data_IF_446246716776
#
_entry.id   IF_446246716776
#
_cell.length_a   1.000
_cell.length_b   1.000
_cell.length_c   1.000
_cell.angle_alpha   90.00
_cell.angle_beta   90.00
_cell.angle_gamma   90.00
#
_symmetry.space_group_name_H-M   'P 1'
#
loop_
_entity.id
_entity.type
_entity.pdbx_description
1 polymer ?
#
# COMPACT_ATOMS: atom_id res chain seq x y z
N UNK A 1 31.94 39.25 -8.42
CA UNK A 1 32.26 39.75 -7.14
C UNK A 1 31.33 38.37 -6.35
N UNK A 2 31.92 37.81 -5.86
CA UNK A 2 33.04 37.29 -5.37
C UNK A 2 33.01 37.36 -3.61
N UNK A 3 32.19 36.34 -2.63
CA UNK A 3 31.95 36.12 -1.39
C UNK A 3 31.89 34.47 -1.52
N UNK A 4 33.02 34.03 -0.67
CA UNK A 4 32.76 32.92 0.07
C UNK A 4 33.59 32.98 1.22
N UNK A 5 32.61 32.45 2.33
CA UNK A 5 33.42 31.81 3.72
C UNK A 5 32.32 31.19 4.44
N UNK A 6 31.82 29.88 4.31
CA UNK A 6 32.98 28.93 4.98
C UNK A 6 32.18 28.49 6.72
N UNK A 7 31.82 27.46 6.43
CA UNK A 7 31.65 26.67 7.82
C UNK A 7 31.02 26.64 9.35
N UNK A 8 29.64 26.15 9.63
CA UNK A 8 29.87 25.04 10.11
C UNK A 8 28.64 23.98 10.59
N UNK A 9 28.33 23.02 10.24
CA UNK A 9 27.06 22.07 11.42
C UNK A 9 25.52 22.18 10.81
N UNK A 10 25.74 20.77 10.11
CA UNK A 10 24.70 19.92 10.12
C UNK A 10 23.29 20.16 10.75
N UNK A 11 22.08 21.08 9.70
CA UNK A 11 20.42 20.25 9.96
C UNK A 11 20.12 19.87 8.45
N UNK A 12 20.54 18.41 8.26
CA UNK A 12 19.52 18.23 7.47
C UNK A 12 18.37 18.02 8.03
N UNK A 13 17.06 18.37 7.48
CA UNK A 13 15.93 18.12 8.15
C UNK A 13 15.43 16.66 7.08
N UNK A 14 15.78 15.38 8.16
CA UNK A 14 15.76 14.55 7.54
C UNK A 14 13.86 13.42 7.35
N UNK A 15 13.81 14.34 5.91
CA UNK A 15 12.09 13.88 6.04
C UNK A 15 12.58 13.77 4.48
N UNK A 16 13.25 12.83 4.14
CA UNK A 16 13.64 11.82 3.07
C UNK A 16 13.03 10.14 3.56
N UNK A 17 12.48 9.90 2.63
CA UNK A 17 11.43 8.28 2.83
C UNK A 17 12.69 7.30 2.66
N UNK A 18 13.07 6.53 3.30
CA UNK A 18 13.86 5.62 3.25
C UNK A 18 12.89 4.10 3.05
N UNK A 19 14.21 3.40 2.69
CA UNK A 19 13.60 2.31 2.17
C UNK A 19 12.69 1.34 3.63
N UNK A 20 12.41 2.18 4.75
CA UNK A 20 12.30 1.58 5.65
C UNK A 20 10.76 2.12 5.94
N UNK A 21 10.28 3.25 5.20
CA UNK A 21 9.29 4.06 5.16
C UNK A 21 8.00 3.09 4.87
N UNK A 22 7.17 2.89 5.83
CA UNK A 22 5.65 2.29 5.90
C UNK A 22 4.71 2.34 4.43
N UNK A 23 4.84 1.90 3.34
CA UNK A 23 3.79 2.25 2.17
C UNK A 23 2.25 2.20 2.64
N UNK A 24 1.49 2.13 3.98
CA UNK A 24 0.58 2.19 4.25
C UNK A 24 0.27 3.37 5.80
N UNK A 25 -0.74 4.06 5.11
CA UNK A 25 -1.11 5.22 6.36
C UNK A 25 -2.10 3.86 7.42
N UNK A 26 -1.97 3.37 8.12
CA UNK A 26 -2.74 3.00 9.69
C UNK A 26 -3.82 2.52 8.59
N UNK A 27 -3.92 1.43 9.16
CA UNK A 27 -5.97 0.89 8.92
C UNK A 27 -5.81 1.27 10.46
N UNK A 28 -7.54 2.00 10.35
CA UNK A 28 -7.99 2.61 11.11
C UNK A 28 -8.48 0.87 12.34
N UNK A 29 -7.64 1.27 13.99
CA UNK A 29 -8.70 0.35 14.59
C UNK A 29 -7.61 -0.28 16.16
N UNK A 30 -8.01 0.61 17.24
CA UNK A 30 -7.71 0.18 18.33
C UNK A 30 -6.20 1.05 19.05
N UNK A 31 -6.22 2.27 19.22
CA UNK A 31 -5.08 3.20 20.32
C UNK A 31 -5.56 2.56 21.48
N UNK A 32 -4.25 1.66 21.40
CA UNK A 32 -3.97 1.44 23.44
C UNK A 32 -2.53 1.92 23.38
N UNK A 33 -2.87 3.44 23.95
CA UNK A 33 -1.58 4.49 24.20
C UNK A 33 -0.52 3.88 24.52
N UNK A 34 0.79 3.88 23.36
CA UNK A 34 2.10 3.62 23.91
C UNK A 34 2.64 5.11 24.21
N UNK A 35 2.76 4.65 25.53
CA UNK A 35 3.70 5.69 26.59
C UNK A 35 5.09 5.51 25.71
N UNK A 36 5.16 6.12 25.00
CA UNK A 36 7.00 6.41 25.17
C UNK A 36 7.18 6.94 26.06
N UNK A 37 7.93 6.43 26.96
CA UNK A 37 9.45 6.97 28.09
C UNK A 37 10.51 6.03 27.32
N UNK A 38 10.84 6.81 26.76
CA UNK A 38 12.51 6.46 26.64
C UNK A 38 13.31 7.01 27.88
N UNK A 39 13.64 5.77 28.68
CA UNK A 39 14.68 5.79 29.74
C UNK A 39 15.54 5.26 29.56
N UNK A 40 16.87 5.23 28.57
CA UNK A 40 18.11 5.13 28.22
C UNK A 40 18.64 5.50 29.75
N UNK A 41 19.29 4.42 30.75
CA UNK A 41 20.21 4.52 31.59
C UNK A 41 20.30 5.46 32.90
N UNK A 42 19.94 4.30 33.72
CA UNK A 42 19.61 4.60 35.24
C UNK A 42 20.01 3.76 35.99
N UNK A 43 21.76 3.98 36.28
CA UNK A 43 22.44 2.32 36.92
C UNK A 43 21.89 2.75 38.93
N UNK A 44 21.42 2.07 39.63
CA UNK A 44 21.34 1.87 40.98
C UNK A 44 20.69 0.37 41.06
N UNK A 45 21.46 -0.27 41.90
CA UNK A 45 21.23 -1.57 42.82
C UNK A 45 19.47 -1.94 43.30
N UNK A 46 18.96 -2.75 42.93
CA UNK A 46 17.89 -3.36 43.57
C UNK A 46 16.82 -4.51 42.49
N UNK A 47 16.91 -5.35 42.79
CA UNK A 47 15.80 -6.78 42.13
C UNK A 47 16.49 -7.33 40.84
N UNK A 48 17.16 -8.18 41.11
CA UNK A 48 17.55 -9.17 40.35
C UNK A 48 16.02 -10.53 39.13
N UNK A 49 14.96 -9.86 39.56
CA UNK A 49 13.66 -10.36 39.61
C UNK A 49 13.08 -9.26 38.87
N UNK A 50 13.15 -8.37 38.38
CA UNK A 50 12.04 -7.91 37.91
C UNK A 50 12.16 -7.98 36.03
N UNK A 51 13.64 -8.04 35.53
CA UNK A 51 14.19 -8.00 34.65
C UNK A 51 13.87 -9.03 33.80
N UNK A 52 14.05 -10.23 34.65
CA UNK A 52 13.81 -11.54 33.85
C UNK A 52 12.62 -11.70 33.08
N UNK A 53 11.24 -11.04 33.37
CA UNK A 53 10.09 -11.12 32.84
C UNK A 53 9.99 -10.17 31.72
N UNK A 54 10.84 -9.32 31.65
CA UNK A 54 10.76 -8.23 30.44
C UNK A 54 11.33 -8.95 29.22
N UNK A 55 12.69 -9.60 29.20
CA UNK A 55 13.33 -10.34 28.14
C UNK A 55 12.31 -11.21 27.84
N UNK A 56 11.98 -11.84 28.65
CA UNK A 56 11.10 -13.25 27.77
C UNK A 56 9.97 -12.58 27.39
N UNK A 57 8.66 -11.39 27.79
CA UNK A 57 8.13 -10.52 27.04
C UNK A 57 8.88 -10.28 25.48
N UNK A 58 9.81 -9.62 25.65
CA UNK A 58 10.47 -9.20 24.51
C UNK A 58 10.36 -10.38 23.08
N UNK A 59 11.30 -11.75 23.86
CA UNK A 59 10.94 -12.54 22.99
C UNK A 59 9.69 -13.20 22.75
N UNK A 60 8.84 -13.53 23.27
CA UNK A 60 7.61 -13.64 23.17
C UNK A 60 7.05 -13.13 22.11
N UNK A 61 7.20 -11.65 22.08
CA UNK A 61 6.95 -10.51 21.07
C UNK A 61 7.78 -10.59 19.42
N UNK A 62 9.10 -11.01 19.68
CA UNK A 62 9.88 -11.04 18.50
C UNK A 62 9.09 -12.80 18.37
N UNK A 63 8.45 -13.72 18.74
CA UNK A 63 8.43 -14.96 17.87
C UNK A 63 7.19 -15.40 17.35
N UNK A 64 6.32 -14.67 17.88
CA UNK A 64 5.17 -13.99 17.33
C UNK A 64 4.83 -13.20 16.48
N UNK A 65 5.72 -12.34 16.05
CA UNK A 65 6.08 -11.18 15.29
C UNK A 65 6.54 -11.74 13.91
N UNK A 66 7.46 -12.81 14.13
CA UNK A 66 8.21 -13.53 13.23
C UNK A 66 7.07 -14.81 13.28
N UNK A 67 6.43 -15.45 13.47
CA UNK A 67 5.24 -16.34 13.39
C UNK A 67 4.15 -15.68 12.13
N UNK A 68 4.05 -14.39 12.46
CA UNK A 68 3.06 -13.79 11.42
C UNK A 68 3.78 -13.38 10.45
N UNK A 69 4.84 -13.01 9.99
CA UNK A 69 5.49 -12.76 9.32
C UNK A 69 6.23 -13.54 8.19
N UNK A 70 6.15 -14.67 9.25
CA UNK A 70 6.68 -16.05 8.34
C UNK A 70 5.58 -16.85 7.06
N UNK A 71 5.61 -16.34 5.73
CA UNK A 71 5.05 -17.26 5.04
C UNK A 71 5.30 -18.46 4.50
N UNK A 72 4.16 -18.95 4.98
CA UNK A 72 4.04 -20.43 5.26
C UNK A 72 3.14 -20.95 3.17
N UNK A 73 4.38 -21.16 2.81
CA UNK A 73 4.53 -21.86 1.56
C UNK A 73 3.07 -22.93 1.14
N UNK A 74 2.98 -23.81 2.12
CA UNK A 74 2.15 -24.96 2.18
C UNK A 74 0.24 -25.00 2.38
N UNK A 75 0.08 -23.22 2.68
CA UNK A 75 -0.80 -23.43 3.20
C UNK A 75 -1.96 -22.80 1.54
N UNK A 76 -1.68 -23.51 1.01
CA UNK A 76 -2.71 -22.85 -0.23
C UNK A 76 -3.89 -24.04 -0.49
N UNK A 77 -4.18 -24.88 0.51
CA UNK A 77 -5.37 -25.54 0.91
C UNK A 77 -6.09 -25.06 1.69
N UNK A 78 -7.61 -24.92 2.02
CA UNK A 78 -8.79 -24.62 2.39
C UNK A 78 -8.71 -25.15 3.62
N UNK A 79 -8.04 -25.45 5.02
CA UNK A 79 -8.23 -26.48 5.83
C UNK A 79 -9.68 -25.85 6.58
N UNK A 80 -10.51 -25.45 6.14
CA UNK A 80 -11.73 -25.41 6.85
C UNK A 80 -12.72 -26.85 6.36
N UNK A 81 -13.15 -27.01 7.59
CA UNK A 81 -14.45 -28.64 7.62
C UNK A 81 -15.47 -28.10 6.61
N UNK A 82 -16.27 -29.05 6.01
CA UNK A 82 -17.22 -28.45 5.56
C UNK A 82 -18.54 -27.64 6.46
N UNK A 83 -18.41 -28.79 7.25
CA UNK A 83 -19.83 -28.37 8.05
C UNK A 83 -19.23 -27.30 8.86
N UNK A 84 -17.74 -26.67 9.46
CA UNK A 84 -17.73 -25.13 10.13
C UNK A 84 -18.41 -24.56 8.93
N UNK A 85 -18.12 -24.57 7.87
CA UNK A 85 -17.98 -23.46 6.64
C UNK A 85 -19.53 -23.34 6.36
N UNK A 86 -20.25 -24.21 6.43
CA UNK A 86 -21.90 -24.72 6.86
C UNK A 86 -22.45 -23.23 7.51
N UNK A 87 -21.70 -23.72 8.73
CA UNK A 87 -22.57 -22.86 10.01
C UNK A 87 -22.34 -21.56 10.11
N UNK A 88 -20.69 -20.93 9.80
CA UNK A 88 -20.23 -19.99 9.93
C UNK A 88 -21.57 -19.25 8.58
N UNK A 89 -21.43 -19.81 7.53
CA UNK A 89 -22.59 -18.97 6.42
C UNK A 89 -23.52 -18.71 7.21
N UNK A 90 -24.31 -19.54 7.81
CA UNK A 90 -25.85 -19.08 8.67
C UNK A 90 -25.83 -17.92 9.42
N UNK A 91 -24.70 -18.28 10.57
CA UNK A 91 -24.23 -17.16 11.60
C UNK A 91 -24.29 -15.86 10.78
N UNK A 92 -23.31 -15.62 9.69
CA UNK A 92 -23.45 -14.62 9.33
C UNK A 92 -24.74 -14.00 8.40
N UNK A 93 -25.38 -14.87 7.81
CA UNK A 93 -26.94 -14.55 7.01
C UNK A 93 -28.07 -13.97 8.34
N UNK A 94 -27.92 -14.52 9.66
CA UNK A 94 -28.59 -14.52 10.42
C UNK A 94 -27.91 -13.16 11.12
N UNK A 95 -26.76 -12.43 11.54
CA UNK A 95 -26.59 -11.22 11.62
C UNK A 95 -26.46 -10.22 10.52
N UNK A 96 -26.27 -10.31 9.18
CA UNK A 96 -26.30 -9.70 8.51
C UNK A 96 -28.33 -8.87 8.52
N UNK A 97 -29.40 -10.18 8.88
CA UNK A 97 -30.96 -10.30 8.39
C UNK A 97 -31.01 -9.08 9.97
N UNK A 98 -30.16 -9.16 10.92
CA UNK A 98 -30.75 -8.14 11.89
C UNK A 98 -30.46 -7.07 11.87
N UNK A 99 -28.96 -6.78 11.17
CA UNK A 99 -28.40 -5.47 10.85
C UNK A 99 -29.73 -4.04 9.79
N UNK A 100 -30.24 -4.90 9.57
CA UNK A 100 -31.49 -4.12 8.71
C UNK A 100 -31.20 -2.96 7.70
N UNK A 101 -30.01 -3.52 6.66
CA UNK A 101 -29.56 -2.52 5.72
C UNK A 101 -30.55 -1.94 4.93
N UNK A 102 -30.56 -0.79 4.75
CA UNK A 102 -31.38 -0.32 3.43
C UNK A 102 -31.02 -1.01 2.59
N UNK A 103 -31.98 -1.87 1.67
CA UNK A 103 -31.96 -2.22 0.34
C UNK A 103 -31.48 -1.14 -0.17
N UNK A 104 -30.23 -1.15 -0.82
CA UNK A 104 -29.73 0.30 -1.54
C UNK A 104 -30.24 -0.51 -3.06
N UNK A 105 -31.34 -0.05 -3.40
CA UNK A 105 -31.32 -0.09 -5.67
C UNK A 105 -29.99 -0.14 -5.83
N UNK A 106 -30.23 -0.63 -6.60
CA UNK A 106 -28.66 -0.29 -8.07
C UNK A 106 -29.43 1.02 -8.31
N UNK A 107 -28.51 1.91 -8.05
CA UNK A 107 -27.78 3.46 -8.45
C UNK A 107 -28.63 2.82 -10.17
N UNK A 108 -29.97 4.32 -10.15
CA UNK A 108 -30.28 4.51 -11.27
C UNK A 108 -28.83 5.00 -12.31
N UNK A 109 -28.48 4.63 -13.70
CA UNK A 109 -27.34 5.24 -14.24
C UNK A 109 -27.83 6.87 -14.72
N UNK A 110 -29.06 7.37 -15.21
CA UNK A 110 -29.73 7.84 -15.52
C UNK A 110 -30.02 9.30 -14.54
N UNK A 111 -29.61 9.50 -13.47
CA UNK A 111 -30.31 10.34 -12.39
C UNK A 111 -29.97 11.78 -12.83
N UNK A 112 -29.41 12.20 -13.38
CA UNK A 112 -29.01 13.54 -13.48
C UNK A 112 -29.63 14.27 -14.51
N UNK A 113 -30.11 13.76 -15.40
CA UNK A 113 -30.79 14.09 -16.97
C UNK A 113 -31.68 14.28 -16.77
N UNK A 114 -32.66 15.67 -16.27
CA UNK A 114 -33.95 15.80 -16.32
C UNK A 114 -34.90 16.35 -17.78
N UNK A 115 -33.89 16.63 -18.47
CA UNK A 115 -34.05 16.43 -20.38
C UNK A 115 -33.07 16.20 -20.95
N UNK A 116 -33.33 14.90 -21.35
CA UNK A 116 -31.86 14.31 -22.16
C UNK A 116 -31.95 14.54 -23.95
N UNK A 117 -33.33 15.42 -24.00
CA UNK A 117 -33.86 16.17 -25.70
C UNK A 117 -32.87 17.30 -25.41
N UNK A 118 -32.67 17.77 -24.70
CA UNK A 118 -32.02 19.32 -24.35
C UNK A 118 -30.69 19.00 -24.77
N UNK A 119 -29.62 18.21 -23.78
CA UNK A 119 -28.56 17.70 -23.97
C UNK A 119 -28.43 16.99 -25.52
N UNK A 120 -29.26 16.61 -25.91
CA UNK A 120 -28.67 16.17 -27.61
C UNK A 120 -29.06 16.65 -28.22
N UNK A 121 -29.69 18.06 -28.06
CA UNK A 121 -29.74 19.25 -29.29
C UNK A 121 -28.85 20.09 -29.10
N UNK A 122 -27.78 20.02 -28.09
CA UNK A 122 -26.58 20.85 -28.49
C UNK A 122 -25.59 20.53 -29.76
N UNK A 123 -25.23 21.54 -29.88
CA UNK A 123 -24.41 21.47 -31.31
C UNK A 123 -22.95 20.34 -30.83
N UNK A 124 -22.75 19.68 -31.72
CA UNK A 124 -21.73 18.58 -31.33
C UNK A 124 -20.59 19.05 -31.22
N UNK A 125 -19.79 17.96 -30.62
CA UNK A 125 -18.05 18.88 -30.51
C UNK A 125 -17.48 19.00 -31.84
N UNK A 126 -17.05 20.41 -31.57
CA UNK A 126 -16.31 21.31 -32.83
C UNK A 126 -15.24 20.13 -33.40
N UNK A 127 -15.31 20.26 -34.62
CA UNK A 127 -14.31 19.58 -35.47
C UNK A 127 -12.32 19.85 -35.18
N UNK A 128 -11.94 21.13 -34.59
CA UNK A 128 -11.03 21.52 -34.67
C UNK A 128 -10.82 20.80 -33.39
N UNK A 129 -11.41 20.65 -32.10
CA UNK A 129 -11.56 19.85 -30.72
C UNK A 129 -10.85 18.71 -31.03
N UNK A 130 -11.74 17.76 -32.11
CA UNK A 130 -11.12 16.48 -32.19
C UNK A 130 -10.13 16.29 -33.02
N UNK A 131 -9.75 17.20 -34.13
CA UNK A 131 -8.27 17.62 -34.84
C UNK A 131 -7.14 17.76 -33.68
N UNK A 132 -7.32 18.14 -32.64
CA UNK A 132 -6.61 18.70 -31.59
C UNK A 132 -6.36 17.05 -30.41
N UNK A 133 -7.39 16.59 -30.66
CA UNK A 133 -7.38 14.91 -29.94
C UNK A 133 -6.54 14.25 -30.85
N UNK A 134 -6.89 14.54 -32.08
CA UNK A 134 -6.01 13.26 -32.99
C UNK A 134 -4.29 13.43 -32.47
N UNK A 135 -4.20 14.51 -32.69
CA UNK A 135 -2.54 15.02 -32.83
C UNK A 135 -1.65 15.34 -31.60
N UNK A 136 -2.87 15.00 -29.75
CA UNK A 136 -2.44 14.97 -28.88
C UNK A 136 -2.08 13.04 -28.63
N UNK A 137 -3.35 12.50 -29.59
CA UNK A 137 -3.04 11.23 -29.36
C UNK A 137 -1.91 10.30 -30.30
N UNK A 138 -1.45 11.47 -31.24
CA UNK A 138 -0.23 10.84 -32.32
C UNK A 138 0.95 10.64 -31.36
N UNK A 139 0.96 12.18 -30.16
CA UNK A 139 2.16 12.40 -29.55
C UNK A 139 2.17 11.61 -28.21
N UNK A 140 1.14 11.17 -27.86
CA UNK A 140 0.87 10.34 -26.43
C UNK A 140 1.92 9.10 -27.41
N UNK A 141 1.29 8.65 -28.74
CA UNK A 141 1.80 7.37 -29.22
C UNK A 141 3.53 6.80 -29.58
N UNK A 142 3.64 8.45 -30.14
CA UNK A 142 5.61 8.40 -30.28
C UNK A 142 6.14 8.47 -29.00
N UNK A 143 5.62 9.40 -27.97
CA UNK A 143 6.21 9.04 -26.29
C UNK A 143 6.31 7.54 -25.90
N UNK A 144 4.90 6.80 -26.00
CA UNK A 144 5.13 5.35 -25.87
C UNK A 144 6.09 4.54 -26.70
N UNK A 145 6.30 4.64 -28.01
CA UNK A 145 7.11 3.94 -28.49
C UNK A 145 8.76 4.15 -27.82
N UNK A 146 9.09 5.26 -27.35
CA UNK A 146 10.29 5.55 -26.53
C UNK A 146 10.34 4.89 -25.51
N UNK A 147 9.15 4.50 -25.33
CA UNK A 147 9.42 3.82 -23.54
C UNK A 147 10.33 1.97 -24.18
N UNK A 148 11.57 1.81 -24.54
CA UNK A 148 12.11 0.62 -24.63
C UNK A 148 13.74 0.68 -24.07
N UNK A 149 13.94 -0.61 -23.35
CA UNK A 149 14.85 -1.06 -22.73
C UNK A 149 15.98 -0.71 -24.16
N UNK A 150 17.25 -0.14 -23.79
CA UNK A 150 18.21 0.53 -24.57
C UNK A 150 19.68 -0.47 -23.94
N UNK A 151 20.01 -1.38 -25.04
CA UNK A 151 20.86 -2.16 -25.13
C UNK A 151 21.80 -1.73 -25.01
N UNK A 152 22.74 -2.32 -23.58
CA UNK A 152 24.01 -1.85 -23.70
C UNK A 152 25.45 -2.59 -23.80
N UNK A 153 24.83 -3.53 -22.88
CA UNK A 153 26.21 -5.00 -23.04
C UNK A 153 25.06 -5.91 -23.15
N UNK A 154 25.63 -7.17 -23.43
CA UNK A 154 25.40 -8.47 -23.66
C UNK A 154 25.04 -9.27 -22.13
N UNK A 155 23.42 -9.50 -22.16
CA UNK A 155 23.47 -9.99 -21.19
C UNK A 155 23.87 -11.23 -20.77
N UNK A 156 24.23 -12.05 -21.78
CA UNK A 156 24.52 -13.27 -21.82
C UNK A 156 25.79 -13.78 -22.75
N UNK A 157 27.00 -13.77 -22.38
CA UNK A 157 28.18 -14.58 -22.89
C UNK A 157 28.63 -15.98 -23.28
N UNK A 158 28.47 -16.65 -24.74
CA UNK A 158 28.56 -18.21 -24.54
C UNK A 158 30.18 -18.09 -24.42
N UNK A 159 30.92 -19.07 -23.88
CA UNK A 159 31.45 -19.46 -23.28
C UNK A 159 32.15 -20.87 -23.69
N UNK A 160 31.90 -20.64 -24.80
CA UNK A 160 32.79 -21.84 -26.46
C UNK A 160 34.37 -21.40 -25.91
N UNK A 161 35.31 -22.18 -25.29
CA UNK A 161 36.58 -22.74 -25.08
C UNK A 161 36.96 -22.80 -27.04
N UNK A 162 38.00 -21.92 -27.37
CA UNK A 162 39.02 -21.99 -28.98
C UNK A 162 39.03 -23.52 -28.92
N UNK A 163 39.59 -24.56 -29.80
CA UNK A 163 39.62 -25.54 -29.94
C UNK A 163 41.31 -26.08 -29.95
#
# INVERSE_FOLDING_TARGET
MGCCFSCNEDKRSQDEPSESSRLLANPVGNASQHSFNDSYGGTQSGSVHLAKGDDQNALNRIIHQTAANVIDVSALNSQLEQHEYLNRGRQYAQRVSVLALPAVGLPCLLSGNSAPQEALSRPPVAPLQLQKMDTLMEKVQQVLADVQVEHKEDLVVQLCSPP
#
